data_IF_012521312758
#
_entry.id   IF_012521312758
#
_cell.length_a   1.000
_cell.length_b   1.000
_cell.length_c   1.000
_cell.angle_alpha   90.00
_cell.angle_beta   90.00
_cell.angle_gamma   90.00
#
_symmetry.space_group_name_H-M   'P 1'
#
loop_
_entity.id
_entity.type
_entity.pdbx_description
1 polymer ?
#
# COMPACT_ATOMS: atom_id res chain seq x y z
N UNK A 1 -29.56 43.90 -23.03
CA UNK A 1 -29.99 43.55 -21.81
C UNK A 1 -29.47 42.47 -21.03
N UNK A 2 -28.60 41.62 -21.70
CA UNK A 2 -27.84 40.19 -20.90
C UNK A 2 -26.75 41.09 -20.50
N UNK A 3 -25.55 41.75 -20.82
CA UNK A 3 -24.61 42.48 -20.28
C UNK A 3 -25.28 43.62 -19.19
N UNK A 4 -26.23 44.41 -18.68
CA UNK A 4 -26.52 45.00 -17.79
C UNK A 4 -27.20 43.77 -16.32
N UNK A 5 -27.81 42.83 -16.79
CA UNK A 5 -27.97 41.94 -15.57
C UNK A 5 -26.36 41.34 -15.26
N UNK A 6 -25.73 40.63 -16.41
CA UNK A 6 -24.40 40.33 -16.30
C UNK A 6 -23.22 41.17 -15.13
N UNK A 7 -23.41 42.35 -15.26
CA UNK A 7 -22.29 43.40 -14.57
C UNK A 7 -23.37 43.45 -13.60
N UNK A 8 -24.52 43.63 -12.98
CA UNK A 8 -25.42 44.05 -11.48
C UNK A 8 -25.19 42.59 -10.94
N UNK A 9 -25.12 41.11 -11.67
CA UNK A 9 -24.55 40.07 -10.78
C UNK A 9 -22.85 40.26 -9.94
N UNK A 10 -22.63 40.32 -11.30
CA UNK A 10 -21.19 40.50 -10.64
C UNK A 10 -20.57 41.25 -9.39
N UNK A 11 -21.50 42.49 -9.85
CA UNK A 11 -20.69 43.63 -9.06
C UNK A 11 -22.29 43.28 -7.27
N UNK A 12 -23.20 42.44 -7.27
CA UNK A 12 -23.57 42.03 -5.91
C UNK A 12 -22.70 40.98 -5.60
N UNK A 13 -22.27 39.77 -6.09
CA UNK A 13 -21.08 38.72 -5.67
C UNK A 13 -19.89 39.26 -4.87
N UNK A 14 -19.84 40.45 -5.09
CA UNK A 14 -18.17 41.17 -5.17
C UNK A 14 -18.93 42.08 -3.60
N UNK A 15 -19.77 42.21 -3.39
CA UNK A 15 -20.59 43.28 -2.32
C UNK A 15 -20.71 41.96 -1.90
N UNK A 16 -20.83 41.33 -1.60
CA UNK A 16 -20.87 39.73 -0.46
C UNK A 16 -19.73 39.53 -0.05
N UNK A 17 -19.12 40.70 0.70
CA UNK A 17 -18.00 40.28 1.43
C UNK A 17 -17.75 38.64 2.29
N UNK A 18 -18.82 38.49 3.17
CA UNK A 18 -19.01 37.13 3.58
C UNK A 18 -19.06 35.88 2.97
N UNK A 19 -19.82 36.13 1.72
CA UNK A 19 -19.71 34.61 0.91
C UNK A 19 -17.97 34.76 -0.05
N UNK A 20 -17.39 35.87 -0.40
CA UNK A 20 -16.02 35.89 -1.23
C UNK A 20 -15.04 35.39 0.42
N UNK A 21 -15.21 36.59 1.25
CA UNK A 21 -14.37 35.45 2.40
C UNK A 21 -14.26 34.41 2.70
N UNK A 22 -15.53 33.20 2.52
CA UNK A 22 -15.35 31.98 2.66
C UNK A 22 -15.06 31.45 1.04
N UNK A 23 -15.31 31.76 0.20
CA UNK A 23 -14.99 31.06 -0.93
C UNK A 23 -13.34 30.96 -1.35
N UNK A 24 -12.67 32.03 -0.57
CA UNK A 24 -11.35 31.94 -0.70
C UNK A 24 -10.70 30.66 0.33
N UNK A 25 -11.23 31.62 1.53
CA UNK A 25 -10.51 31.40 2.85
C UNK A 25 -11.04 29.44 2.61
N UNK A 26 -11.85 28.65 2.95
CA UNK A 26 -12.56 27.65 2.67
C UNK A 26 -11.26 26.79 1.99
N UNK A 27 -10.98 26.82 0.59
CA UNK A 27 -9.90 26.21 -0.47
C UNK A 27 -8.71 26.47 0.30
N UNK A 28 -8.72 27.53 1.12
CA UNK A 28 -6.85 27.37 1.61
C UNK A 28 -6.94 27.16 2.92
N UNK A 29 -8.04 26.94 4.22
CA UNK A 29 -7.67 25.90 4.85
C UNK A 29 -7.58 24.06 4.34
N UNK A 30 -8.87 23.51 3.86
CA UNK A 30 -8.83 22.79 3.48
C UNK A 30 -7.38 22.02 2.40
N UNK A 31 -7.17 22.58 1.31
CA UNK A 31 -5.63 22.34 1.23
C UNK A 31 -4.56 22.17 1.96
N UNK A 32 -4.63 22.96 3.50
CA UNK A 32 -3.66 23.11 4.37
C UNK A 32 -4.01 21.35 5.07
N UNK A 33 -5.32 21.65 5.32
CA UNK A 33 -5.65 19.77 5.51
C UNK A 33 -5.67 18.69 5.19
N UNK A 34 -5.09 18.91 3.63
CA UNK A 34 -4.78 18.19 2.14
C UNK A 34 -3.44 17.41 3.08
N UNK A 35 -2.28 19.33 3.15
CA UNK A 35 -0.88 18.86 3.31
C UNK A 35 -0.79 18.29 4.72
N UNK A 36 -1.67 18.04 5.53
CA UNK A 36 -1.35 17.38 6.66
C UNK A 36 -1.53 15.67 6.78
N UNK A 37 -2.96 15.87 6.20
CA UNK A 37 -3.54 14.29 6.13
C UNK A 37 -2.64 13.33 5.47
N UNK A 38 -2.58 14.01 3.57
CA UNK A 38 -1.62 13.47 2.98
C UNK A 38 0.04 13.48 2.74
N UNK A 39 0.21 14.34 4.17
CA UNK A 39 1.94 14.18 4.15
C UNK A 39 2.87 12.99 3.98
N UNK A 40 1.44 11.68 4.87
CA UNK A 40 2.14 10.38 4.74
C UNK A 40 1.80 9.53 4.11
N UNK A 41 1.08 10.05 2.88
CA UNK A 41 0.33 8.81 1.89
C UNK A 41 1.64 8.84 0.85
N UNK A 42 2.04 10.16 0.30
CA UNK A 42 3.05 9.98 -0.61
C UNK A 42 4.06 9.20 0.01
N UNK A 43 4.34 9.03 1.40
CA UNK A 43 6.21 8.58 1.60
C UNK A 43 5.56 6.78 1.70
N UNK A 44 4.41 6.17 1.33
CA UNK A 44 3.83 5.06 1.07
C UNK A 44 3.93 4.48 -0.27
N UNK A 45 3.51 5.53 -1.23
CA UNK A 45 3.75 4.96 -2.98
C UNK A 45 4.79 5.13 -3.23
N UNK A 46 6.03 5.10 -2.95
CA UNK A 46 7.23 4.82 -3.37
C UNK A 46 7.19 3.24 -2.94
N UNK A 47 7.16 2.29 -4.00
CA UNK A 47 7.51 0.58 -4.00
C UNK A 47 8.70 0.65 -3.58
N UNK A 48 9.50 0.80 -2.49
CA UNK A 48 10.14 0.91 -1.84
C UNK A 48 10.34 -0.78 -1.36
N UNK A 49 11.35 -1.76 -1.36
CA UNK A 49 11.65 -2.96 -0.62
C UNK A 49 11.49 -3.15 0.90
N UNK A 50 10.49 -3.69 1.57
CA UNK A 50 9.90 -3.46 2.46
C UNK A 50 10.67 -4.26 3.50
N UNK A 51 11.98 -3.71 4.45
CA UNK A 51 12.71 -4.38 5.32
C UNK A 51 12.06 -5.17 5.83
N UNK A 52 12.16 -6.87 6.27
CA UNK A 52 11.78 -7.61 7.30
C UNK A 52 12.78 -8.23 7.77
N UNK A 53 12.54 -8.75 8.91
CA UNK A 53 13.49 -10.03 9.26
C UNK A 53 12.76 -11.07 9.50
N UNK A 54 13.84 -12.43 9.27
CA UNK A 54 13.27 -13.90 9.53
C UNK A 54 14.52 -14.34 10.41
N UNK A 55 13.53 -15.46 11.53
CA UNK A 55 14.41 -15.47 12.65
C UNK A 55 14.69 -16.99 12.26
N UNK A 56 15.62 -17.14 12.15
CA UNK A 56 16.46 -18.59 12.07
C UNK A 56 16.59 -19.26 12.91
N UNK A 57 15.21 -20.48 13.39
CA UNK A 57 15.47 -20.82 14.32
C UNK A 57 15.90 -22.74 13.31
N UNK A 58 15.32 -23.63 14.47
CA UNK A 58 15.08 -25.07 13.62
C UNK A 58 13.71 -25.20 12.67
N UNK A 59 12.78 -24.80 12.58
CA UNK A 59 11.47 -24.56 11.95
C UNK A 59 11.96 -24.24 10.63
N UNK A 60 12.83 -22.80 10.93
CA UNK A 60 13.07 -22.33 9.35
C UNK A 60 14.21 -22.91 8.87
N UNK A 61 14.85 -23.93 9.07
CA UNK A 61 16.13 -24.56 8.20
C UNK A 61 15.43 -25.93 7.64
N UNK A 62 14.64 -26.82 8.75
CA UNK A 62 13.70 -27.90 7.70
C UNK A 62 12.11 -27.10 7.18
N UNK A 63 11.70 -25.92 6.97
CA UNK A 63 10.98 -24.99 5.64
C UNK A 63 11.47 -24.87 4.69
N UNK A 64 11.56 -25.87 4.03
CA UNK A 64 12.35 -25.39 2.54
C UNK A 64 11.47 -24.84 1.78
N UNK A 65 9.94 -24.80 1.44
CA UNK A 65 8.67 -24.15 0.80
C UNK A 65 8.83 -22.70 1.60
N UNK A 66 9.18 -22.48 2.51
CA UNK A 66 9.14 -20.80 3.33
C UNK A 66 10.45 -20.06 2.87
N UNK A 67 11.31 -21.06 2.30
CA UNK A 67 13.08 -20.50 2.49
C UNK A 67 12.91 -19.97 0.63
N UNK A 68 12.17 -20.87 -0.15
CA UNK A 68 11.92 -20.23 -1.37
C UNK A 68 11.12 -19.43 -1.76
N UNK A 69 9.91 -19.42 -1.17
CA UNK A 69 9.23 -18.40 -1.64
C UNK A 69 9.56 -17.03 -0.74
N UNK A 70 10.17 -17.06 -0.01
CA UNK A 70 11.16 -15.81 0.92
C UNK A 70 11.98 -15.64 0.00
N UNK A 71 13.18 -16.04 -0.50
CA UNK A 71 14.00 -15.89 -1.49
C UNK A 71 13.45 -15.42 -3.19
N UNK A 72 12.06 -16.16 -3.48
CA UNK A 72 11.42 -15.43 -4.70
C UNK A 72 10.96 -13.67 -4.63
N UNK A 73 10.88 -13.65 -3.05
CA UNK A 73 10.31 -12.20 -2.88
C UNK A 73 11.31 -11.50 -2.56
N UNK A 74 12.29 -11.69 -2.85
CA UNK A 74 14.17 -11.27 -2.93
C UNK A 74 14.38 -10.53 -4.30
N UNK A 75 13.94 -11.64 -5.06
CA UNK A 75 14.77 -11.40 -6.39
C UNK A 75 14.00 -10.82 -7.36
N UNK A 76 14.55 -10.50 -8.57
CA UNK A 76 14.06 -9.40 -9.88
C UNK A 76 13.79 -8.19 -9.51
N UNK A 77 13.58 -7.49 -10.36
CA UNK A 77 13.16 -6.16 -10.57
C UNK A 77 12.43 -5.23 -9.81
N UNK A 78 11.56 -6.18 -9.18
CA UNK A 78 10.29 -5.83 -8.49
C UNK A 78 10.49 -6.45 -6.97
N UNK A 79 11.46 -6.14 -6.05
CA UNK A 79 11.74 -6.95 -4.69
C UNK A 79 10.95 -6.45 -4.14
N UNK A 80 10.06 -7.46 -3.34
CA UNK A 80 9.13 -6.89 -2.53
C UNK A 80 9.71 -6.74 -1.16
N UNK A 81 10.49 -7.75 -0.59
CA UNK A 81 11.03 -7.69 0.82
C UNK A 81 12.52 -7.76 0.71
N UNK A 82 13.16 -6.91 1.93
CA UNK A 82 14.55 -7.40 1.78
C UNK A 82 14.64 -8.37 3.12
N UNK A 83 15.79 -8.74 3.16
CA UNK A 83 15.35 -9.84 4.19
C UNK A 83 16.27 -10.08 5.08
N UNK A 84 16.34 -9.61 6.13
CA UNK A 84 17.62 -9.85 7.35
C UNK A 84 17.22 -10.95 8.30
N UNK A 85 18.54 -11.93 7.54
CA UNK A 85 18.03 -13.68 8.80
C UNK A 85 19.16 -13.36 9.88
N UNK A 86 18.70 -12.98 10.94
CA UNK A 86 18.63 -13.30 12.14
C UNK A 86 18.41 -14.42 13.51
N UNK A 87 18.42 -13.74 14.37
CA UNK A 87 17.93 -14.79 15.88
C UNK A 87 16.80 -13.69 16.63
N UNK A 88 16.20 -14.25 17.13
CA UNK A 88 14.87 -13.40 17.89
C UNK A 88 15.03 -12.39 18.79
N UNK A 89 16.33 -12.32 19.39
CA UNK A 89 16.96 -11.11 20.14
C UNK A 89 17.27 -10.22 19.13
N UNK A 90 18.11 -10.19 17.90
CA UNK A 90 18.32 -9.03 17.32
C UNK A 90 17.16 -8.83 16.25
N UNK A 91 15.99 -10.16 15.60
CA UNK A 91 14.79 -9.28 14.71
C UNK A 91 13.91 -8.01 16.07
N UNK A 92 13.46 -8.50 17.57
CA UNK A 92 12.99 -7.85 18.23
C UNK A 92 13.89 -6.60 18.82
N UNK A 93 15.16 -6.34 18.61
CA UNK A 93 16.07 -5.29 18.42
C UNK A 93 15.79 -4.02 16.76
N UNK A 94 16.05 -4.27 15.73
CA UNK A 94 15.82 -4.48 14.75
C UNK A 94 14.63 -3.52 14.73
N UNK A 95 13.52 -3.82 15.48
CA UNK A 95 12.44 -3.67 15.38
C UNK A 95 11.67 -2.57 16.20
N UNK A 96 12.61 -2.43 17.48
CA UNK A 96 12.34 -1.05 18.31
C UNK A 96 13.32 -0.56 17.68
N UNK A 97 14.02 -0.35 16.96
CA UNK A 97 14.94 0.30 16.36
C UNK A 97 14.19 1.35 15.36
N UNK A 98 12.52 0.30 14.55
CA UNK A 98 12.18 0.94 13.49
C UNK A 98 12.96 0.42 11.89
N UNK A 99 14.16 -0.33 12.30
CA UNK A 99 14.85 -0.55 11.05
C UNK A 99 14.41 -1.42 9.90
N UNK A 100 12.95 -2.19 10.70
CA UNK A 100 12.21 -3.03 9.65
C UNK A 100 10.90 -3.05 10.35
N UNK A 101 10.25 -3.25 9.27
CA UNK A 101 8.57 -2.88 9.09
C UNK A 101 8.24 -4.48 10.51
N UNK A 102 8.56 -5.62 10.23
CA UNK A 102 8.26 -6.90 10.99
C UNK A 102 9.34 -8.09 10.80
N UNK A 103 9.04 -8.90 11.72
CA UNK A 103 9.28 -10.05 11.48
C UNK A 103 8.79 -11.34 11.49
N UNK A 104 9.13 -12.32 10.81
CA UNK A 104 8.56 -13.91 11.08
C UNK A 104 9.23 -14.52 11.63
N UNK A 105 8.73 -15.49 12.90
CA UNK A 105 8.83 -16.75 13.42
C UNK A 105 8.90 -18.25 12.42
N UNK A 106 9.67 -18.86 11.99
CA UNK A 106 8.95 -19.17 11.61
C UNK A 106 8.69 -21.02 12.55
N UNK A 107 7.80 -21.74 12.46
CA UNK A 107 7.23 -22.66 13.43
C UNK A 107 5.69 -23.16 13.30
N UNK A 108 4.72 -23.69 13.76
CA UNK A 108 3.67 -23.99 13.15
C UNK A 108 2.74 -23.96 14.73
N UNK A 109 2.34 -22.76 14.81
CA UNK A 109 1.97 -22.06 13.14
C UNK A 109 2.96 -21.10 12.97
N UNK A 110 3.30 -20.49 11.88
CA UNK A 110 4.25 -19.17 10.99
C UNK A 110 3.96 -17.89 12.06
N UNK A 111 4.43 -17.28 12.87
CA UNK A 111 4.18 -16.13 13.67
C UNK A 111 4.57 -14.96 12.78
N UNK A 112 4.15 -13.93 12.70
CA UNK A 112 3.83 -12.64 12.44
C UNK A 112 3.93 -11.63 13.28
N UNK A 113 5.47 -10.62 13.86
CA UNK A 113 5.18 -9.91 14.81
C UNK A 113 5.67 -7.70 13.91
N UNK A 114 4.92 -7.23 14.30
CA UNK A 114 4.96 -6.10 13.93
C UNK A 114 4.59 -4.76 14.82
N UNK A 115 5.45 -4.22 14.52
CA UNK A 115 5.23 -2.60 15.54
C UNK A 115 4.27 -1.58 15.21
N UNK A 116 3.52 -1.72 14.26
CA UNK A 116 2.54 -0.82 14.26
C UNK A 116 1.35 -1.23 13.07
N UNK A 117 0.70 -0.13 12.47
CA UNK A 117 -0.93 -0.55 11.76
C UNK A 117 -0.78 -0.03 10.27
N UNK A 118 0.61 0.59 10.14
CA UNK A 118 0.89 1.00 8.77
C UNK A 118 0.68 0.19 7.27
N UNK A 119 1.07 0.63 6.04
CA UNK A 119 0.56 0.07 5.21
C UNK A 119 1.57 -1.23 4.56
N UNK A 120 3.36 -0.93 4.94
CA UNK A 120 3.95 -1.59 4.91
C UNK A 120 3.84 -3.86 6.21
N UNK A 121 3.92 -2.91 7.35
CA UNK A 121 3.05 -3.70 8.60
C UNK A 121 1.72 -4.88 7.93
N UNK A 122 0.85 -4.21 7.26
CA UNK A 122 -0.26 -4.46 6.50
C UNK A 122 0.08 -5.77 5.32
N UNK A 123 0.91 -5.46 4.29
CA UNK A 123 1.58 -5.96 3.28
C UNK A 123 2.46 -7.44 4.24
N UNK A 124 3.36 -7.22 5.01
CA UNK A 124 3.95 -8.21 5.58
C UNK A 124 2.91 -9.63 5.80
N UNK A 125 1.68 -9.14 6.77
CA UNK A 125 1.01 -9.50 7.25
C UNK A 125 0.08 -10.55 5.85
N UNK A 126 -0.59 -9.73 4.77
CA UNK A 126 -0.97 -10.51 4.16
C UNK A 126 -0.55 -11.23 3.51
N UNK A 127 0.82 -11.25 3.15
CA UNK A 127 1.42 -12.12 2.75
C UNK A 127 1.85 -12.95 3.74
N UNK A 128 1.81 -13.12 4.68
CA UNK A 128 1.73 -14.39 5.71
C UNK A 128 0.78 -14.93 6.06
N UNK A 129 -0.49 -14.36 5.95
CA UNK A 129 -1.72 -14.89 5.92
C UNK A 129 -2.23 -15.94 4.58
N UNK A 130 -1.76 -15.37 2.95
CA UNK A 130 -1.84 -15.91 1.93
C UNK A 130 -1.28 -16.89 2.04
N UNK A 131 0.42 -17.18 2.44
CA UNK A 131 1.19 -18.53 2.70
C UNK A 131 0.50 -19.31 3.11
N UNK A 132 0.28 -19.02 4.53
CA UNK A 132 -0.27 -19.94 5.37
C UNK A 132 -1.66 -20.36 4.53
N UNK A 133 -2.61 -19.82 4.49
CA UNK A 133 -4.15 -19.92 3.77
C UNK A 133 -3.34 -21.16 2.33
N UNK A 134 -2.31 -20.67 1.38
CA UNK A 134 -2.47 -21.37 0.69
C UNK A 134 -1.13 -22.50 0.63
N UNK A 135 -0.33 -22.60 2.03
CA UNK A 135 -0.06 -23.78 2.42
C UNK A 135 -0.83 -24.95 3.08
N UNK A 136 -1.67 -24.45 3.66
CA UNK A 136 -3.20 -25.07 4.46
C UNK A 136 -3.88 -25.76 3.21
N UNK A 137 -4.14 -25.00 2.27
CA UNK A 137 -4.75 -25.68 1.24
C UNK A 137 -4.06 -26.77 0.36
N UNK A 138 -2.95 -26.74 0.63
CA UNK A 138 -2.28 -27.81 -0.46
C UNK A 138 -2.22 -28.79 0.55
N UNK A 139 -1.35 -28.32 2.13
CA UNK A 139 -1.96 -29.84 2.66
C UNK A 139 -3.44 -30.59 3.13
N UNK A 140 -3.90 -29.92 3.04
CA UNK A 140 -5.44 -30.48 2.48
C UNK A 140 -6.10 -30.80 1.51
N UNK A 141 -5.56 -30.83 0.03
CA UNK A 141 -6.07 -31.55 -0.95
C UNK A 141 -4.89 -32.40 -1.21
N UNK A 142 -3.62 -32.20 -0.85
CA UNK A 142 -2.73 -33.44 -1.27
C UNK A 142 -3.33 -34.67 0.21
N UNK A 143 -4.13 -33.93 1.30
CA UNK A 143 -4.69 -35.47 2.40
C UNK A 143 -5.67 -35.88 1.92
N UNK A 144 -6.36 -35.40 0.80
CA UNK A 144 -7.89 -35.53 0.42
C UNK A 144 -8.06 -36.52 -0.86
N UNK A 145 -6.58 -35.98 -1.75
CA UNK A 145 -6.04 -37.07 -3.12
C UNK A 145 -4.64 -36.43 -3.89
N UNK A 146 -3.65 -37.57 -3.40
CA UNK A 146 -2.71 -37.14 -3.61
C UNK A 146 -1.91 -37.29 -5.01
N UNK A 147 -2.61 -37.64 -5.58
CA UNK A 147 -2.75 -37.71 -7.36
C UNK A 147 -2.84 -36.40 -8.20
N UNK A 148 -3.27 -35.58 -6.82
CA UNK A 148 -3.46 -33.64 -7.90
C UNK A 148 -1.93 -33.10 -7.43
N UNK A 149 -1.10 -33.99 -6.64
CA UNK A 149 0.33 -32.86 -6.37
C UNK A 149 0.96 -32.53 -7.96
N UNK A 150 0.54 -33.77 -9.05
CA UNK A 150 1.49 -32.86 -10.52
C UNK A 150 0.75 -32.02 -11.31
N UNK A 151 -0.78 -31.46 -11.13
CA UNK A 151 -1.29 -30.70 -11.03
C UNK A 151 -1.40 -29.07 -10.06
N UNK A 152 -1.04 -29.35 -8.71
CA UNK A 152 -0.92 -28.37 -8.45
C UNK A 152 0.39 -27.57 -8.58
N UNK A 153 1.45 -28.40 -8.59
CA UNK A 153 2.89 -28.10 -8.68
C UNK A 153 2.51 -27.35 -10.67
N UNK A 154 2.32 -27.56 -11.25
CA UNK A 154 2.03 -27.08 -12.80
C UNK A 154 1.21 -25.70 -13.10
N UNK A 155 0.24 -25.80 -11.97
CA UNK A 155 -0.47 -25.00 -11.68
C UNK A 155 0.04 -23.07 -10.94
N UNK A 156 0.70 -23.82 -9.72
CA UNK A 156 1.55 -22.65 -8.88
C UNK A 156 2.69 -22.04 -9.97
N UNK A 157 3.27 -23.13 -11.21
CA UNK A 157 4.15 -22.72 -12.00
C UNK A 157 3.49 -21.63 -13.36
N UNK A 158 1.97 -21.85 -13.55
CA UNK A 158 1.30 -20.77 -14.29
C UNK A 158 1.15 -19.46 -13.76
N UNK A 159 1.87 -18.63 -13.10
CA UNK A 159 1.20 -17.15 -12.75
C UNK A 159 0.60 -16.62 -14.55
N UNK A 160 -0.47 -16.47 -14.75
CA UNK A 160 -0.53 -15.92 -15.64
C UNK A 160 -1.22 -14.91 -15.17
N UNK A 161 -0.62 -13.52 -15.71
CA UNK A 161 -0.87 -12.14 -15.73
C UNK A 161 -1.57 -11.40 -16.26
N UNK A 162 -2.99 -11.40 -16.40
CA UNK A 162 -4.22 -11.58 -17.15
C UNK A 162 -4.25 -9.96 -17.17
N UNK A 163 -3.33 -9.17 -16.47
CA UNK A 163 -3.74 -7.39 -16.41
C UNK A 163 -2.16 -7.27 -16.42
N UNK A 164 -2.12 -6.48 -18.12
CA UNK A 164 -0.97 -5.94 -18.55
C UNK A 164 -1.53 -4.62 -17.94
N UNK A 165 -0.78 -3.70 -16.79
CA UNK A 165 -0.52 -2.64 -16.25
C UNK A 165 -0.12 -1.27 -17.94
N UNK A 166 -0.97 -0.50 -18.76
CA UNK A 166 -0.50 0.33 -19.73
C UNK A 166 -0.36 1.87 -19.44
N UNK A 167 0.68 2.12 -19.72
CA UNK A 167 0.84 3.62 -18.47
C UNK A 167 0.40 4.38 -19.92
N UNK A 168 -0.35 5.43 -19.54
CA UNK A 168 -0.95 6.35 -20.54
C UNK A 168 -0.19 8.15 -20.85
N UNK A 169 1.13 7.63 -19.95
CA UNK A 169 1.88 8.90 -19.65
C UNK A 169 3.24 8.38 -18.80
N UNK A 170 4.15 9.27 -19.04
CA UNK A 170 5.55 9.41 -18.09
C UNK A 170 5.02 9.71 -16.43
N UNK A 171 4.14 10.48 -16.15
CA UNK A 171 4.16 10.55 -15.35
C UNK A 171 3.29 9.65 -14.01
N UNK A 172 3.88 9.41 -13.06
CA UNK A 172 3.36 8.92 -12.00
C UNK A 172 2.05 9.06 -11.35
N UNK A 173 0.94 8.19 -11.37
CA UNK A 173 -0.33 8.89 -11.57
C UNK A 173 -0.59 9.24 -9.62
N UNK A 174 -0.02 10.15 -9.51
CA UNK A 174 -0.13 10.83 -8.04
C UNK A 174 -1.49 11.04 -7.75
N UNK A 175 -2.04 10.24 -6.87
CA UNK A 175 -3.32 10.58 -5.96
C UNK A 175 -3.92 11.39 -5.64
N UNK A 176 -2.56 11.96 -4.77
CA UNK A 176 -2.95 13.27 -3.96
C UNK A 176 -3.40 14.67 -5.09
N UNK A 177 -2.40 14.70 -6.33
CA UNK A 177 -2.72 15.90 -7.17
C UNK A 177 -4.47 16.06 -7.56
N UNK A 178 -4.85 14.65 -7.82
CA UNK A 178 -6.21 14.49 -7.80
C UNK A 178 -6.75 15.05 -6.86
N UNK A 179 -6.69 15.33 -5.79
CA UNK A 179 -7.80 16.13 -4.48
C UNK A 179 -7.17 17.25 -4.46
N UNK A 180 -6.27 17.83 -5.14
CA UNK A 180 -5.55 19.08 -4.99
C UNK A 180 -6.75 19.64 -6.28
N UNK A 181 -6.93 19.11 -7.37
CA UNK A 181 -7.72 19.51 -8.53
C UNK A 181 -9.51 19.34 -8.55
N UNK A 182 -9.56 18.33 -7.26
CA UNK A 182 -11.18 18.59 -7.17
C UNK A 182 -10.93 19.69 -6.30
N UNK A 183 -10.19 19.65 -5.54
CA UNK A 183 -10.69 21.41 -4.68
C UNK A 183 -10.46 22.70 -5.64
N UNK A 184 -9.60 22.79 -6.23
CA UNK A 184 -9.56 23.95 -7.46
C UNK A 184 -11.11 23.75 -7.79
N UNK A 185 -11.35 23.11 -8.41
CA UNK A 185 -12.40 22.55 -9.50
C UNK A 185 -13.84 23.07 -8.30
N UNK A 186 -13.86 22.79 -7.27
CA UNK A 186 -15.01 23.10 -6.12
C UNK A 186 -14.59 24.93 -6.01
N UNK A 187 -13.21 25.14 -5.71
CA UNK A 187 -13.62 26.90 -5.86
C UNK A 187 -13.89 27.58 -6.95
N UNK A 188 -13.54 26.85 -7.91
CA UNK A 188 -13.92 27.51 -9.51
C UNK A 188 -15.63 27.66 -9.39
N UNK A 189 -16.00 26.41 -8.88
CA UNK A 189 -17.67 25.94 -8.66
C UNK A 189 -18.07 27.30 -8.22
N UNK A 190 -17.60 27.33 -6.71
CA UNK A 190 -18.20 28.26 -5.65
C UNK A 190 -18.18 29.67 -6.51
N UNK A 191 -16.96 30.26 -7.22
CA UNK A 191 -16.36 31.46 -7.74
C UNK A 191 -17.76 31.97 -8.83
N UNK A 192 -18.33 30.56 -9.34
CA UNK A 192 -19.19 30.66 -11.02
C UNK A 192 -20.75 31.13 -9.98
N UNK A 193 -20.74 31.00 -8.89
CA UNK A 193 -22.45 31.59 -8.21
C UNK A 193 -22.61 32.46 -8.00
#
# INVERSE_FOLDING_TARGET
MFWHLYSIRIRSSVRDRQMLFWTFLFPLILATFFSMAFANLNENDTFSTIPIAVVTNDSYQADSTLRQVLDATEDGQTALFRIERTDEAGAQSLLRQQAIAGYLVPGDPLTVVVSGSGIRQTILKVFADDYLQTRSAMEHILATDGRLQEALLAAAGQRVDLIADKPIGNAKADQVLTYYYALIAMACLYGGF
#
